data_IF_048129725860
#
_entry.id   IF_048129725860
#
_cell.length_a   1.000
_cell.length_b   1.000
_cell.length_c   1.000
_cell.angle_alpha   90.00
_cell.angle_beta   90.00
_cell.angle_gamma   90.00
#
_symmetry.space_group_name_H-M   'P 1'
#
loop_
_entity.id
_entity.type
_entity.pdbx_description
1 polymer ?
#
# COMPACT_ATOMS: atom_id res chain seq x y z
N UNK A 1 -28.72 -47.82 31.96
CA UNK A 1 -27.04 -47.78 31.40
C UNK A 1 -27.44 -48.00 29.92
N UNK A 2 -27.84 -48.96 29.57
CA UNK A 2 -27.61 -49.69 27.77
C UNK A 2 -28.18 -48.44 27.20
N UNK A 3 -28.66 -47.63 27.13
CA UNK A 3 -29.27 -46.91 26.01
C UNK A 3 -28.53 -45.47 26.07
N UNK A 4 -27.30 -45.06 26.71
CA UNK A 4 -27.08 -44.00 26.78
C UNK A 4 -25.42 -44.58 26.31
N UNK A 5 -25.20 -46.30 26.01
CA UNK A 5 -24.16 -46.45 25.39
C UNK A 5 -24.79 -46.72 23.89
N UNK A 6 -25.50 -46.89 24.01
CA UNK A 6 -26.38 -47.31 22.55
C UNK A 6 -26.25 -45.80 21.37
N UNK A 7 -26.64 -44.86 22.27
CA UNK A 7 -26.46 -43.23 21.87
C UNK A 7 -25.39 -42.66 21.58
N UNK A 8 -24.24 -43.08 22.47
CA UNK A 8 -22.96 -42.66 21.76
C UNK A 8 -22.16 -43.55 20.82
N UNK A 9 -22.29 -44.81 20.93
CA UNK A 9 -22.35 -45.90 19.21
C UNK A 9 -22.91 -45.06 18.46
N UNK A 10 -24.16 -44.38 18.66
CA UNK A 10 -24.70 -44.13 17.24
C UNK A 10 -24.27 -42.59 16.62
N UNK A 11 -23.66 -41.72 17.79
CA UNK A 11 -22.95 -40.52 17.60
C UNK A 11 -21.65 -40.03 17.10
N UNK A 12 -21.40 -41.70 17.46
CA UNK A 12 -19.38 -41.86 16.75
C UNK A 12 -19.41 -41.29 15.30
N UNK A 13 -20.48 -42.27 14.63
CA UNK A 13 -19.52 -42.16 13.29
C UNK A 13 -20.39 -40.96 12.73
N UNK A 14 -21.25 -40.16 13.39
CA UNK A 14 -21.75 -39.19 13.01
C UNK A 14 -20.27 -37.40 13.09
N UNK A 15 -20.16 -38.24 13.98
CA UNK A 15 -18.88 -36.93 13.90
C UNK A 15 -17.51 -37.13 12.45
N UNK A 16 -17.19 -38.24 11.89
CA UNK A 16 -16.62 -38.71 11.68
C UNK A 16 -16.34 -37.90 10.13
N UNK A 17 -18.18 -38.23 9.65
CA UNK A 17 -18.60 -37.80 8.32
C UNK A 17 -18.28 -36.38 8.09
N UNK A 18 -18.04 -35.49 9.22
CA UNK A 18 -17.89 -34.00 8.87
C UNK A 18 -16.93 -33.42 7.72
N UNK A 19 -16.29 -34.48 7.06
CA UNK A 19 -15.02 -34.00 6.63
C UNK A 19 -15.44 -33.95 5.05
N UNK A 20 -15.27 -32.53 4.90
CA UNK A 20 -15.74 -32.05 3.34
C UNK A 20 -15.03 -32.21 3.00
N UNK A 21 -14.79 -32.98 1.55
CA UNK A 21 -13.37 -33.19 1.04
C UNK A 21 -13.08 -31.45 -0.06
N UNK A 22 -11.99 -30.92 0.49
CA UNK A 22 -11.38 -29.62 -0.25
C UNK A 22 -11.30 -29.61 -1.77
N UNK A 23 -11.15 -30.82 -2.22
CA UNK A 23 -11.52 -31.21 -3.50
C UNK A 23 -12.36 -30.09 -4.28
N UNK A 24 -12.97 -29.68 -4.11
CA UNK A 24 -14.10 -28.88 -4.82
C UNK A 24 -13.49 -27.30 -4.76
N UNK A 25 -12.88 -26.51 -4.29
CA UNK A 25 -12.68 -25.38 -3.81
C UNK A 25 -12.04 -24.79 -5.27
N UNK A 26 -12.47 -24.12 -6.06
CA UNK A 26 -11.91 -23.62 -7.67
C UNK A 26 -10.80 -22.70 -7.33
N UNK A 27 -9.57 -22.94 -6.79
CA UNK A 27 -8.72 -22.62 -6.96
C UNK A 27 -7.38 -22.75 -7.64
N UNK A 28 -7.30 -22.04 -8.79
CA UNK A 28 -6.49 -22.10 -10.18
C UNK A 28 -6.41 -23.55 -10.51
N UNK A 29 -7.74 -23.75 -10.78
CA UNK A 29 -7.94 -25.22 -11.39
C UNK A 29 -7.45 -25.47 -12.82
N UNK A 30 -7.23 -23.99 -13.96
CA UNK A 30 -6.83 -23.88 -15.16
C UNK A 30 -5.14 -22.71 -15.30
N UNK A 31 -4.31 -23.32 -14.62
CA UNK A 31 -3.50 -22.43 -15.00
C UNK A 31 -2.64 -22.36 -16.51
N UNK A 32 -3.35 -22.95 -17.11
CA UNK A 32 -3.17 -22.73 -18.70
C UNK A 32 -3.89 -21.96 -19.27
N UNK A 33 -5.09 -21.56 -18.86
CA UNK A 33 -6.34 -20.70 -18.77
C UNK A 33 -5.82 -18.95 -18.97
N UNK A 34 -4.86 -19.35 -17.96
CA UNK A 34 -4.00 -17.80 -17.49
C UNK A 34 -3.09 -17.57 -18.32
N UNK A 35 -2.53 -18.29 -19.19
CA UNK A 35 -1.70 -18.09 -20.07
C UNK A 35 -2.39 -17.13 -21.13
N UNK A 36 -3.59 -17.64 -21.52
CA UNK A 36 -3.95 -16.55 -22.66
C UNK A 36 -4.39 -15.68 -22.54
N UNK A 37 -4.52 -14.79 -21.03
CA UNK A 37 -5.23 -13.87 -20.80
C UNK A 37 -3.86 -12.70 -20.27
N UNK A 38 -2.76 -12.87 -20.27
CA UNK A 38 -1.51 -12.36 -19.98
C UNK A 38 -1.38 -11.27 -21.85
N UNK A 39 -1.49 -12.31 -22.44
CA UNK A 39 -1.01 -11.50 -23.91
C UNK A 39 -2.29 -10.92 -24.56
N UNK A 40 -3.50 -10.73 -23.92
CA UNK A 40 -4.17 -9.34 -24.25
C UNK A 40 -4.52 -8.56 -22.92
N UNK A 41 -4.30 -8.02 -22.01
CA UNK A 41 -4.56 -7.14 -20.95
C UNK A 41 -3.87 -6.11 -21.28
N UNK A 42 -4.25 -4.87 -21.52
CA UNK A 42 -3.54 -3.73 -22.30
C UNK A 42 -2.72 -3.55 -20.39
N UNK A 43 -1.51 -3.33 -20.19
CA UNK A 43 -0.82 -2.43 -19.07
C UNK A 43 -1.84 -1.54 -18.66
N UNK A 44 -2.43 -1.22 -17.45
CA UNK A 44 -3.15 -0.33 -16.56
C UNK A 44 -2.16 0.10 -16.07
N UNK A 45 -2.24 1.84 -16.01
CA UNK A 45 -1.51 2.67 -15.67
C UNK A 45 -2.42 3.01 -14.32
N UNK A 46 -2.33 2.61 -13.11
CA UNK A 46 -2.81 3.50 -12.11
C UNK A 46 -2.74 4.97 -11.79
N UNK A 47 -4.01 5.42 -12.02
CA UNK A 47 -4.06 6.89 -11.65
C UNK A 47 -4.14 6.94 -10.17
N UNK A 48 -3.57 8.53 -9.98
CA UNK A 48 -3.80 8.58 -8.74
C UNK A 48 -5.71 9.40 -8.14
N UNK A 49 -5.84 8.75 -6.77
CA UNK A 49 -7.21 9.08 -6.30
C UNK A 49 -7.37 9.89 -5.34
N UNK A 50 -8.42 10.18 -5.19
CA UNK A 50 -8.00 11.74 -4.09
C UNK A 50 -8.69 10.53 -3.13
N UNK A 51 -7.93 10.63 -1.58
CA UNK A 51 -7.37 10.07 -0.69
C UNK A 51 -6.26 9.02 -0.26
N UNK A 52 -5.63 9.05 -1.55
CA UNK A 52 -4.02 9.04 -1.72
C UNK A 52 -3.51 8.78 -1.15
N UNK A 53 -2.26 8.45 -0.31
CA UNK A 53 -1.09 8.41 0.49
C UNK A 53 0.64 8.82 -0.58
N UNK A 54 0.95 9.78 -1.10
CA UNK A 54 1.97 9.52 -1.85
C UNK A 54 2.80 9.77 -1.13
N UNK A 55 4.35 9.29 -1.27
CA UNK A 55 5.81 9.37 -0.56
C UNK A 55 6.46 9.94 -2.07
N UNK A 56 6.84 11.38 -1.41
CA UNK A 56 7.84 11.66 -2.72
C UNK A 56 8.87 11.79 -2.04
N UNK A 57 9.84 12.29 -3.27
CA UNK A 57 11.47 12.00 -2.69
C UNK A 57 11.82 12.75 -3.88
N UNK A 58 12.94 14.32 -3.85
CA UNK A 58 13.38 15.12 -4.47
C UNK A 58 14.71 14.34 -4.60
N UNK A 59 15.38 13.84 -5.60
CA UNK A 59 16.54 13.72 -5.49
C UNK A 59 17.65 14.50 -6.69
N UNK A 60 18.41 15.34 -5.95
CA UNK A 60 19.05 16.09 -6.66
C UNK A 60 20.99 15.94 -6.88
N UNK A 61 21.40 16.38 -8.14
CA UNK A 61 22.83 16.33 -7.08
C UNK A 61 23.47 16.92 -5.99
N UNK A 62 23.13 17.93 -6.08
CA UNK A 62 23.49 19.25 -4.78
C UNK A 62 22.06 18.56 -3.65
N UNK A 63 22.72 17.48 -2.59
CA UNK A 63 21.34 17.29 -1.10
C UNK A 63 20.95 18.26 -0.71
N UNK A 64 21.76 18.95 -0.35
CA UNK A 64 21.36 20.58 0.27
C UNK A 64 20.18 21.31 -0.71
N UNK A 65 20.11 21.59 -1.80
CA UNK A 65 19.70 21.70 -2.14
C UNK A 65 18.02 21.32 -2.47
N UNK A 66 18.06 20.08 -2.30
CA UNK A 66 16.78 18.64 -2.33
C UNK A 66 16.06 19.11 -0.89
N UNK A 67 17.17 19.23 0.79
CA UNK A 67 16.44 19.30 1.88
C UNK A 67 15.13 20.05 2.59
N UNK A 68 14.96 21.46 1.51
CA UNK A 68 13.87 21.95 1.93
C UNK A 68 12.15 21.50 1.18
N UNK A 69 12.59 20.20 0.12
CA UNK A 69 11.64 19.56 -0.45
C UNK A 69 11.44 18.25 0.55
N UNK A 70 12.52 17.53 1.21
CA UNK A 70 12.39 16.04 1.65
C UNK A 70 11.79 16.20 2.64
N UNK A 71 10.85 16.86 3.70
CA UNK A 71 10.70 16.49 4.71
C UNK A 71 10.39 15.46 5.70
N UNK A 72 10.88 15.31 6.80
CA UNK A 72 10.92 14.14 7.71
C UNK A 72 9.78 14.54 8.50
N UNK A 73 8.99 13.71 9.22
CA UNK A 73 8.35 13.27 10.47
C UNK A 73 9.22 12.80 11.12
N UNK A 74 9.34 13.33 12.91
CA UNK A 74 9.99 12.21 13.78
C UNK A 74 8.46 11.77 14.61
N UNK A 75 8.44 10.65 14.72
CA UNK A 75 7.57 9.70 15.95
C UNK A 75 7.77 10.04 16.90
N UNK A 76 7.06 11.11 17.96
CA UNK A 76 7.49 11.16 19.31
C UNK A 76 6.78 9.74 19.53
N UNK A 77 7.98 9.21 20.50
CA UNK A 77 8.25 8.04 21.42
C UNK A 77 7.42 8.44 22.98
N UNK A 78 6.35 7.60 22.80
CA UNK A 78 5.68 7.66 24.05
C UNK A 78 6.41 7.27 24.78
N UNK A 79 6.89 7.83 25.92
CA UNK A 79 7.57 7.69 27.34
C UNK A 79 7.29 6.63 28.20
N UNK A 80 6.03 6.36 28.19
CA UNK A 80 5.69 5.07 29.02
C UNK A 80 6.62 3.79 28.73
N UNK A 81 7.17 3.26 28.23
CA UNK A 81 7.91 2.52 28.10
C UNK A 81 9.49 2.55 28.37
N UNK A 82 9.66 2.17 29.44
CA UNK A 82 10.85 2.47 30.19
C UNK A 82 12.53 1.70 29.97
N UNK A 83 12.53 1.33 28.73
CA UNK A 83 13.73 0.20 28.22
C UNK A 83 13.72 -0.14 27.40
N UNK A 84 12.88 0.53 26.07
CA UNK A 84 13.11 0.19 25.12
C UNK A 84 14.49 1.44 24.33
N UNK A 85 15.34 1.22 23.73
CA UNK A 85 16.86 1.72 22.90
C UNK A 85 15.93 2.71 21.61
N UNK A 86 14.91 3.77 21.57
CA UNK A 86 14.05 3.91 20.42
C UNK A 86 15.41 4.53 20.07
N UNK A 87 15.85 3.86 18.80
CA UNK A 87 16.50 5.08 17.58
C UNK A 87 15.50 5.37 17.15
N UNK A 88 14.70 6.96 17.03
CA UNK A 88 13.98 7.28 16.03
C UNK A 88 14.63 7.63 14.45
N UNK A 89 13.67 6.56 14.10
CA UNK A 89 14.19 6.83 12.86
C UNK A 89 12.96 7.52 11.77
N UNK A 90 13.81 9.22 11.26
CA UNK A 90 13.05 9.79 10.37
C UNK A 90 12.56 9.21 9.49
N UNK A 91 10.86 9.63 9.32
CA UNK A 91 10.16 8.61 8.15
C UNK A 91 10.06 10.57 7.77
N UNK A 92 10.18 9.94 6.29
CA UNK A 92 9.82 11.00 5.30
C UNK A 92 8.16 11.07 5.34
N UNK A 93 8.21 11.99 5.13
CA UNK A 93 6.54 12.82 4.80
C UNK A 93 5.78 12.43 3.77
N UNK A 94 4.74 11.92 4.10
CA UNK A 94 3.35 12.03 3.31
C UNK A 94 2.53 13.04 2.66
N UNK A 95 2.42 12.65 1.57
CA UNK A 95 1.09 13.67 0.87
C UNK A 95 -0.88 12.80 0.96
N UNK A 96 -1.28 13.32 1.56
CA UNK A 96 -2.52 12.91 1.42
C UNK A 96 -3.25 13.89 0.26
N UNK A 97 -3.27 13.15 -0.83
CA UNK A 97 -4.51 13.92 -1.85
C UNK A 97 -6.30 14.24 -1.28
N UNK A 98 -5.85 15.41 -1.40
CA UNK A 98 -7.61 15.80 -0.98
C UNK A 98 -9.11 15.45 -1.62
N UNK A 99 -9.85 15.56 -1.86
CA UNK A 99 -11.23 15.50 -2.43
C UNK A 99 -11.45 16.28 -4.06
N UNK A 100 -10.21 17.14 -3.96
CA UNK A 100 -9.62 17.92 -5.28
C UNK A 100 -9.08 17.30 -6.18
N UNK A 101 -8.22 16.28 -5.39
CA UNK A 101 -6.88 15.82 -6.52
C UNK A 101 -5.65 16.35 -6.49
N UNK A 102 -5.84 17.08 -4.83
CA UNK A 102 -4.87 18.26 -4.65
C UNK A 102 -3.60 17.74 -3.82
N UNK A 103 -2.41 18.22 -3.84
CA UNK A 103 -1.75 17.98 -2.56
C UNK A 103 -0.88 19.13 -2.66
N UNK A 104 -0.41 19.22 -0.78
CA UNK A 104 0.40 20.80 -0.51
C UNK A 104 1.39 20.04 -0.52
N UNK A 105 2.38 20.32 -1.78
CA UNK A 105 3.92 20.16 -1.71
C UNK A 105 4.83 21.25 -1.04
N UNK A 106 5.93 20.96 -0.15
CA UNK A 106 6.89 21.98 0.10
C UNK A 106 7.37 23.01 -0.73
N UNK A 107 6.95 24.35 -0.33
CA UNK A 107 7.65 25.27 -1.09
C UNK A 107 7.47 25.58 -2.54
N UNK A 108 6.32 24.86 -3.12
CA UNK A 108 5.89 25.08 -4.42
C UNK A 108 4.28 25.02 -4.19
N UNK A 109 3.87 24.96 -3.18
CA UNK A 109 2.27 24.87 -2.74
C UNK A 109 1.66 23.54 -3.03
N UNK A 110 0.41 24.37 -3.82
CA UNK A 110 -0.84 23.32 -3.89
C UNK A 110 -0.77 22.82 -5.51
N UNK A 111 -0.43 21.46 -5.61
CA UNK A 111 -0.35 20.29 -6.80
C UNK A 111 -1.88 19.83 -7.33
N UNK A 112 -2.18 19.96 -8.52
CA UNK A 112 -3.45 19.26 -8.74
C UNK A 112 -2.50 17.34 -9.25
N UNK A 113 -2.79 16.53 -8.79
CA UNK A 113 -2.15 15.07 -9.31
C UNK A 113 -3.10 14.37 -9.18
N UNK A 114 -4.46 14.54 -9.11
CA UNK A 114 -5.46 13.48 -9.25
C UNK A 114 -5.84 12.80 -10.56
N UNK A 115 -6.17 11.85 -11.07
CA UNK A 115 -6.73 11.56 -11.94
C UNK A 115 -5.15 11.76 -13.07
N UNK A 116 -3.79 11.49 -12.87
CA UNK A 116 -2.34 11.17 -13.13
C UNK A 116 -2.21 10.35 -12.90
N UNK A 117 -1.45 9.44 -13.91
CA UNK A 117 -0.23 8.64 -13.95
C UNK A 117 0.93 8.70 -12.83
N UNK A 118 1.81 8.04 -12.37
CA UNK A 118 2.69 7.97 -11.36
C UNK A 118 3.74 8.67 -12.09
N UNK A 119 3.81 8.81 -13.54
CA UNK A 119 5.22 9.37 -14.45
C UNK A 119 4.22 11.19 -14.80
N UNK A 120 3.17 10.80 -15.04
CA UNK A 120 3.06 12.15 -14.89
C UNK A 120 2.81 13.41 -14.21
N UNK A 121 2.90 12.42 -12.89
CA UNK A 121 2.74 13.11 -11.39
C UNK A 121 4.43 13.93 -11.33
N UNK A 122 5.05 12.61 -11.18
CA UNK A 122 6.66 12.97 -11.89
C UNK A 122 7.14 14.26 -12.45
N UNK A 123 6.77 13.78 -14.25
CA UNK A 123 7.07 15.02 -14.80
C UNK A 123 6.15 16.57 -14.43
N UNK A 124 4.96 16.82 -13.58
CA UNK A 124 4.56 17.57 -13.70
C UNK A 124 5.41 18.64 -12.01
N UNK A 125 5.70 17.51 -10.90
CA UNK A 125 6.70 17.97 -10.07
C UNK A 125 8.05 18.24 -10.27
N UNK A 126 8.69 17.69 -11.39
CA UNK A 126 10.07 17.85 -12.17
C UNK A 126 10.02 19.35 -13.02
N UNK A 127 9.02 19.78 -13.15
CA UNK A 127 8.85 20.81 -13.97
C UNK A 127 8.70 22.19 -12.97
N UNK A 128 7.83 21.97 -11.80
CA UNK A 128 7.74 22.98 -10.73
C UNK A 128 8.90 23.12 -9.84
N UNK A 129 9.43 22.27 -10.07
CA UNK A 129 10.68 22.30 -9.42
C UNK A 129 12.23 23.03 -9.68
N UNK A 130 12.30 22.98 -10.80
CA UNK A 130 13.18 23.72 -12.18
C UNK A 130 13.79 24.96 -11.90
N UNK A 131 12.88 25.94 -10.94
CA UNK A 131 13.01 27.17 -10.63
C UNK A 131 13.47 26.88 -9.71
N UNK A 132 13.54 26.46 -8.60
CA UNK A 132 14.39 26.19 -6.85
C UNK A 132 15.51 25.32 -7.24
N UNK A 133 15.85 24.08 -8.29
CA UNK A 133 16.80 23.66 -8.20
C UNK A 133 17.54 24.17 -9.25
N UNK A 134 18.96 24.43 -9.08
CA UNK A 134 20.44 25.36 -9.80
C UNK A 134 20.60 23.86 -10.25
N UNK A 135 20.60 23.14 -11.51
CA UNK A 135 21.86 22.44 -11.79
C UNK A 135 22.56 22.70 -12.77
#
# INVERSE_FOLDING_TARGET
>A
MKIKRLLLLLALPLLVASCTSYKNVPYLQNPEAVNDFEETLPLYDAKIMPKDLLSITVNTTDPKAATPFNLTVQTPINAALTNISTTTQPTMQQYLVNNKGEIDFPVIGRLEVGGLTKNEAEDLIRERLKPYLKE
#
